data_IF_030567826874
#
_entry.id   IF_030567826874
#
_cell.length_a   1.000
_cell.length_b   1.000
_cell.length_c   1.000
_cell.angle_alpha   90.00
_cell.angle_beta   90.00
_cell.angle_gamma   90.00
#
_symmetry.space_group_name_H-M   'P 1'
#
loop_
_entity.id
_entity.type
_entity.pdbx_description
1 polymer ?
#
# COMPACT_ATOMS: atom_id res chain seq x y z
N UNK A 1 14.24 -4.40 3.27
CA UNK A 1 13.69 -3.50 2.57
C UNK A 1 12.75 -3.55 1.83
N UNK A 2 11.49 -3.91 2.07
CA UNK A 2 10.56 -4.36 0.89
C UNK A 2 10.41 -3.40 0.30
N UNK A 3 10.68 -3.39 -1.21
CA UNK A 3 10.58 -2.55 -2.42
C UNK A 3 8.71 -2.50 -2.73
N UNK A 4 9.28 -1.52 -3.36
CA UNK A 4 7.88 -1.33 -4.69
C UNK A 4 7.68 -3.00 -5.14
N UNK A 5 8.94 -3.51 -5.60
CA UNK A 5 8.86 -4.75 -6.02
C UNK A 5 8.06 -6.25 -5.68
N UNK A 6 8.24 -6.11 -4.30
CA UNK A 6 7.62 -6.64 -3.42
C UNK A 6 5.48 -6.52 -3.36
N UNK A 7 5.20 -5.75 -3.52
CA UNK A 7 4.12 -5.35 -3.69
C UNK A 7 3.16 -6.26 -4.45
N UNK A 8 3.67 -5.94 -5.78
CA UNK A 8 2.83 -7.15 -6.33
C UNK A 8 2.69 -8.56 -5.90
N UNK A 9 3.61 -9.41 -5.58
CA UNK A 9 3.39 -10.93 -5.09
C UNK A 9 2.81 -10.33 -3.99
N UNK A 10 2.79 -9.80 -2.79
CA UNK A 10 1.77 -9.87 -1.82
C UNK A 10 0.43 -9.31 -1.91
N UNK A 11 -0.02 -8.73 -3.09
CA UNK A 11 -1.19 -8.48 -3.17
C UNK A 11 -1.96 -9.10 -3.90
N UNK A 12 -0.98 -10.48 -4.39
CA UNK A 12 -1.37 -11.60 -5.66
C UNK A 12 -1.61 -12.95 -4.38
N UNK A 13 -0.39 -13.00 -3.83
CA UNK A 13 -1.26 -14.41 -2.99
C UNK A 13 -1.85 -14.77 -2.18
N UNK A 14 -2.23 -16.06 -1.54
CA UNK A 14 -3.21 -15.94 -0.77
C UNK A 14 -3.41 -15.44 0.74
N UNK A 15 -4.67 -15.27 0.93
CA UNK A 15 -4.86 -14.21 2.47
C UNK A 15 -4.28 -14.79 3.60
N UNK A 16 -4.20 -16.23 3.47
CA UNK A 16 -3.46 -16.80 4.68
C UNK A 16 -2.26 -16.97 4.86
N UNK A 17 -1.57 -16.72 3.04
CA UNK A 17 0.32 -16.34 2.88
C UNK A 17 0.33 -15.46 3.26
N UNK A 18 -0.22 -14.40 3.30
CA UNK A 18 -0.02 -12.53 3.24
C UNK A 18 -0.42 -12.48 5.21
N UNK A 19 -1.24 -13.12 5.83
CA UNK A 19 -1.38 -13.20 7.36
C UNK A 19 -0.18 -13.97 8.05
N UNK A 20 0.29 -15.05 7.50
CA UNK A 20 1.49 -15.62 7.66
C UNK A 20 2.73 -14.70 7.46
N UNK A 21 2.76 -13.98 6.69
CA UNK A 21 4.37 -13.31 6.25
C UNK A 21 4.21 -11.82 6.74
N UNK A 22 3.15 -11.31 6.47
CA UNK A 22 2.59 -9.46 6.87
C UNK A 22 2.31 -9.48 8.60
N UNK A 23 1.79 -10.84 9.35
CA UNK A 23 0.89 -10.58 10.05
C UNK A 23 -0.55 -9.07 10.55
N UNK A 24 -0.96 -9.18 9.00
CA UNK A 24 -1.98 -8.59 8.75
C UNK A 24 -3.02 -9.09 7.87
N UNK A 25 -4.29 -8.86 8.10
CA UNK A 25 -5.15 -9.35 7.03
C UNK A 25 -4.48 -8.83 5.42
N UNK A 26 -5.40 -9.70 4.67
CA UNK A 26 -4.82 -9.07 3.36
C UNK A 26 -6.15 -8.32 3.16
N UNK A 27 -5.50 -6.95 2.26
CA UNK A 27 -6.50 -5.85 1.44
C UNK A 27 -7.39 -6.88 0.81
N UNK A 28 -8.96 -6.55 0.98
CA UNK A 28 -9.65 -6.86 -0.20
C UNK A 28 -10.10 -5.92 -1.42
N UNK A 29 -10.23 -6.28 -2.52
CA UNK A 29 -10.24 -5.82 -4.12
C UNK A 29 -11.25 -4.60 -4.07
N UNK A 30 -12.63 -4.35 -3.44
CA UNK A 30 -13.31 -3.61 -3.16
C UNK A 30 -12.98 -2.56 -1.70
N UNK A 31 -12.27 -2.94 -0.73
CA UNK A 31 -11.98 -2.35 -0.38
C UNK A 31 -11.89 -0.60 -0.21
N UNK A 32 -13.12 0.40 0.11
CA UNK A 32 -12.42 1.62 -0.01
C UNK A 32 -11.61 2.80 -0.05
N UNK A 33 -10.77 2.59 1.05
CA UNK A 33 -9.56 2.91 1.26
C UNK A 33 -8.89 2.49 1.86
N UNK A 34 -7.83 1.87 0.64
CA UNK A 34 -6.34 0.89 0.69
C UNK A 34 -5.68 2.29 0.62
N UNK A 35 -5.20 2.63 1.50
CA UNK A 35 -4.21 3.72 1.70
C UNK A 35 -2.52 3.68 1.68
N UNK A 36 -1.72 3.96 0.33
CA UNK A 36 -0.10 3.65 0.45
C UNK A 36 0.18 5.04 0.41
N UNK A 37 1.39 5.10 1.21
CA UNK A 37 2.47 6.27 1.59
C UNK A 37 4.02 5.72 1.66
N UNK A 38 4.62 6.86 1.55
CA UNK A 38 6.00 6.14 2.03
C UNK A 38 7.04 7.99 2.88
N UNK A 39 7.77 8.09 2.69
CA UNK A 39 8.58 8.53 3.50
C UNK A 39 8.63 10.02 2.78
N UNK A 40 8.82 10.54 1.28
CA UNK A 40 9.10 11.26 0.40
C UNK A 40 7.42 10.93 -0.72
N UNK A 41 6.50 10.66 -0.49
CA UNK A 41 5.37 10.37 -1.54
C UNK A 41 5.67 9.28 -2.62
N UNK A 42 7.06 9.46 -3.69
CA UNK A 42 7.71 9.02 -4.91
C UNK A 42 6.78 7.54 -4.68
N UNK A 43 7.34 6.35 -3.75
CA UNK A 43 6.99 5.13 -3.57
C UNK A 43 5.63 4.92 -3.28
N UNK A 44 5.06 5.63 -2.91
CA UNK A 44 3.56 5.47 -2.35
C UNK A 44 2.48 5.57 -3.70
N UNK A 45 2.97 6.62 -4.63
CA UNK A 45 2.50 6.65 -5.56
C UNK A 45 2.71 5.59 -6.61
N UNK A 46 3.77 4.97 -6.95
CA UNK A 46 4.22 3.53 -7.82
C UNK A 46 3.25 2.24 -6.93
N UNK A 47 3.27 2.06 -5.75
CA UNK A 47 2.51 1.21 -5.15
C UNK A 47 1.04 1.43 -5.20
N UNK A 48 0.38 2.71 -5.36
CA UNK A 48 -0.62 2.90 -5.72
C UNK A 48 -1.38 2.54 -7.00
N UNK A 49 -0.28 3.19 -7.96
CA UNK A 49 -0.75 2.63 -9.53
C UNK A 49 -0.55 0.90 -9.51
N UNK A 50 0.47 0.49 -9.02
CA UNK A 50 0.32 -0.85 -9.21
C UNK A 50 -0.79 -1.82 -8.73
N UNK A 51 -1.21 -1.41 -7.18
CA UNK A 51 -2.72 -2.25 -7.12
C UNK A 51 -3.30 -1.53 -7.90
N UNK A 52 -4.17 -0.24 -8.36
CA UNK A 52 -5.08 -0.07 -9.19
C UNK A 52 -4.72 -1.38 -10.53
N UNK A 53 -3.88 -1.14 -10.75
CA UNK A 53 -3.71 -2.20 -12.21
C UNK A 53 -3.77 -3.78 -11.54
N UNK A 54 -3.88 -4.12 -10.39
CA UNK A 54 -4.37 -5.41 -9.79
C UNK A 54 -5.47 -5.54 -9.27
N UNK A 55 -6.44 -4.56 -9.53
CA UNK A 55 -8.01 -4.29 -9.38
C UNK A 55 -8.24 -4.01 -8.30
N UNK A 56 -7.58 -3.37 -7.26
CA UNK A 56 -7.59 -2.49 -5.96
C UNK A 56 -8.42 -0.96 -6.19
N UNK A 57 -9.38 -0.93 -6.22
CA UNK A 57 -10.28 0.10 -6.65
C UNK A 57 -10.25 1.44 -5.69
N UNK A 58 -10.04 1.17 -4.81
CA UNK A 58 -10.06 1.90 -3.37
C UNK A 58 -8.37 2.34 -2.99
N UNK A 59 -7.91 1.74 -4.06
CA UNK A 59 -6.33 2.09 -3.75
C UNK A 59 -6.25 3.93 -4.02
N UNK A 60 -5.77 4.65 -2.53
CA UNK A 60 -5.07 5.90 -2.72
C UNK A 60 -3.42 6.23 -2.89
N UNK A 61 -2.78 7.13 -2.97
CA UNK A 61 -1.90 7.93 -2.47
C UNK A 61 -2.19 8.96 -1.34
N UNK A 62 -1.38 8.43 -0.60
CA UNK A 62 -1.29 9.85 0.17
C UNK A 62 0.21 10.47 0.13
N UNK A 63 -0.17 11.64 -0.77
CA UNK A 63 1.00 12.21 -1.13
C UNK A 63 1.79 12.88 -0.73
N UNK A 64 1.68 14.07 0.47
CA UNK A 64 2.95 14.50 1.05
C UNK A 64 3.37 13.73 2.41
N UNK A 65 2.68 12.54 2.26
CA UNK A 65 3.40 10.94 3.06
C UNK A 65 3.89 11.29 4.45
N UNK A 66 4.85 10.20 4.94
CA UNK A 66 5.03 10.53 6.19
C UNK A 66 5.55 11.64 7.07
N UNK A 67 6.71 12.57 5.76
CA UNK A 67 7.00 13.74 6.21
C UNK A 67 6.23 15.16 5.94
N UNK A 68 4.92 14.98 5.08
CA UNK A 68 3.95 16.40 5.91
C UNK A 68 3.01 16.11 6.99
N UNK A 69 2.66 14.63 7.39
CA UNK A 69 2.31 13.88 8.60
C UNK A 69 3.16 14.54 10.00
N UNK A 70 4.40 14.41 9.93
CA UNK A 70 5.12 14.10 11.13
C UNK A 70 5.15 16.07 10.90
N UNK A 71 5.46 17.12 10.18
CA UNK A 71 5.44 18.32 9.76
C UNK A 71 4.06 18.84 10.57
N UNK A 72 2.90 18.69 10.57
CA UNK A 72 1.38 19.13 10.60
C UNK A 72 1.27 18.43 12.24
N UNK A 73 1.62 17.35 12.66
CA UNK A 73 0.88 16.53 13.77
C UNK A 73 1.98 16.06 14.81
N UNK A 74 3.21 16.73 14.87
CA UNK A 74 4.67 16.46 15.86
C UNK A 74 4.28 16.71 16.89
#
# INVERSE_FOLDING_TARGET
MAGVSELESALQMEPAAFQALYSAEKPKRDDENLIFFCQMGKRGLQATQLAQGLGYTGARNYAGAYREWFQKEG
#
